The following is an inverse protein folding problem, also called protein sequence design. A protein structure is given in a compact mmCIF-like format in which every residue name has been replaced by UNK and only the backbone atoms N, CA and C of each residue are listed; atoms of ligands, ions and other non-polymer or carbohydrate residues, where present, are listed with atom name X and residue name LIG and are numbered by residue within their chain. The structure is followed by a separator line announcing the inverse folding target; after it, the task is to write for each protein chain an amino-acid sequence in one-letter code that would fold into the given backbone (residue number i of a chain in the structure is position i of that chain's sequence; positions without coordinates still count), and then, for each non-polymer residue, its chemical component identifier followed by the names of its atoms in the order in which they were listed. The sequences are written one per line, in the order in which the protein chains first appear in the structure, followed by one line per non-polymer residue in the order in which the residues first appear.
data_IF_603239256948
#
_entry.id   IF_603239256948
#
_cell.length_a   1.000
_cell.length_b   1.000
_cell.length_c   1.000
_cell.angle_alpha   90.00
_cell.angle_beta   90.00
_cell.angle_gamma   90.00
#
_symmetry.space_group_name_H-M   'P 1'
#
loop_
_entity.id
_entity.type
_entity.pdbx_description
1 polymer ?
#
# COMPACT_ATOMS: atom_id res chain seq x y z
N UNK A 1 11.25 -6.18 -4.01
CA UNK A 1 11.16 -5.65 -6.01
C UNK A 1 11.16 -4.07 -5.62
N UNK A 2 9.63 -3.75 -5.36
CA UNK A 2 8.61 -2.69 -5.59
C UNK A 2 9.39 -1.81 -5.02
N UNK A 3 9.82 -1.68 -3.50
CA UNK A 3 10.32 -0.62 -2.85
C UNK A 3 12.01 -0.21 -3.59
N UNK A 4 12.65 -0.99 -4.02
CA UNK A 4 13.59 -0.58 -4.94
C UNK A 4 13.54 0.18 -5.83
N UNK A 5 12.44 -0.95 -7.16
CA UNK A 5 12.46 0.45 -7.98
C UNK A 5 11.91 1.84 -7.87
N UNK A 6 11.06 1.64 -6.86
CA UNK A 6 10.52 3.27 -6.22
C UNK A 6 11.70 4.09 -5.61
N UNK A 7 12.95 3.76 -4.92
CA UNK A 7 13.81 4.22 -4.49
C UNK A 7 14.71 4.65 -5.57
N UNK A 8 14.93 3.53 -6.88
CA UNK A 8 15.72 4.17 -8.08
C UNK A 8 14.94 5.43 -8.96
N UNK A 9 13.36 4.96 -9.24
CA UNK A 9 12.59 5.78 -10.37
C UNK A 9 12.21 7.12 -9.41
N UNK A 10 12.38 7.47 -8.56
CA UNK A 10 11.48 8.42 -7.93
C UNK A 10 12.44 9.16 -6.82
N UNK A 11 12.70 10.09 -6.61
CA UNK A 11 13.21 10.84 -5.25
C UNK A 11 11.99 11.13 -4.04
N UNK A 12 12.47 10.14 -3.28
CA UNK A 12 11.85 9.40 -1.98
C UNK A 12 12.03 9.81 -0.69
N UNK A 13 11.62 10.85 -0.04
CA UNK A 13 12.22 11.21 0.84
C UNK A 13 11.19 10.62 2.19
N UNK A 14 12.23 9.69 3.56
CA UNK A 14 11.71 8.26 3.99
C UNK A 14 11.34 9.04 5.06
N UNK A 15 11.37 10.40 5.28
CA UNK A 15 10.72 11.26 6.55
C UNK A 15 9.39 11.72 6.28
N UNK A 16 9.21 11.74 4.85
CA UNK A 16 7.86 12.12 4.08
C UNK A 16 6.47 11.12 4.21
N UNK A 17 5.64 11.19 5.19
CA UNK A 17 4.81 10.42 5.60
C UNK A 17 3.80 10.15 4.27
N UNK A 18 3.81 10.61 3.48
CA UNK A 18 2.68 11.19 1.83
C UNK A 18 3.75 9.53 1.05
N UNK A 19 5.08 10.54 0.93
CA UNK A 19 6.34 9.12 0.07
C UNK A 19 6.03 7.81 0.52
N UNK A 20 6.29 7.61 1.68
CA UNK A 20 6.21 6.60 2.28
C UNK A 20 4.76 6.07 2.03
N UNK A 21 3.60 6.14 2.13
CA UNK A 21 2.60 5.64 2.02
C UNK A 21 1.91 4.77 0.37
N UNK A 22 2.86 6.13 -0.28
CA UNK A 22 2.91 6.15 -1.59
C UNK A 22 3.47 4.72 -2.14
N UNK A 23 4.57 4.53 -1.65
CA UNK A 23 5.47 3.07 -1.42
C UNK A 23 4.64 1.88 -0.73
N UNK A 24 4.44 1.90 -0.04
CA UNK A 24 3.34 0.81 0.67
C UNK A 24 2.07 0.64 0.13
N UNK A 25 1.40 1.46 -0.32
CA UNK A 25 -0.04 1.43 -1.28
C UNK A 25 0.93 0.49 -2.45
N UNK A 26 1.69 1.33 -3.46
CA UNK A 26 2.13 0.21 -4.62
C UNK A 26 2.96 -0.98 -4.28
N UNK A 27 3.75 -1.22 -3.03
CA UNK A 27 3.84 -2.52 -3.00
C UNK A 27 3.18 -3.51 -2.83
N UNK A 28 2.09 -3.12 -1.87
CA UNK A 28 0.79 -4.35 -1.32
C UNK A 28 0.03 -4.57 -2.87
N UNK A 29 -0.03 -3.40 -3.69
CA UNK A 29 -0.83 -3.70 -4.94
C UNK A 29 -0.39 -4.27 -5.38
N UNK A 30 1.17 -4.13 -6.43
CA UNK A 30 1.84 -4.89 -7.44
C UNK A 30 2.83 -5.96 -6.92
N UNK A 31 3.10 -6.49 -5.38
CA UNK A 31 3.11 -7.66 -4.99
C UNK A 31 2.68 -8.74 -4.63
N UNK A 32 1.18 -8.67 -5.29
CA UNK A 32 0.21 -9.41 -5.26
C UNK A 32 0.08 -10.52 -3.63
N UNK A 33 0.26 -9.74 -2.65
CA UNK A 33 -0.30 -10.02 -1.34
C UNK A 33 -1.30 -9.96 -1.06
N UNK A 34 -2.31 -9.26 -1.83
CA UNK A 34 -3.90 -9.01 -1.52
C UNK A 34 -4.54 -9.62 -2.22
N UNK A 35 -3.98 -10.83 -3.23
CA UNK A 35 -4.89 -11.03 -3.90
C UNK A 35 -6.10 -12.16 -3.50
N UNK A 36 -7.27 -11.87 -4.10
CA UNK A 36 -8.38 -12.50 -3.57
C UNK A 36 -8.44 -14.21 -3.15
N UNK A 37 -7.23 -14.61 -3.51
CA UNK A 37 -7.14 -16.19 -3.07
C UNK A 37 -6.58 -16.65 -1.56
N UNK A 38 -5.50 -15.57 -1.94
CA UNK A 38 -4.68 -15.56 -0.48
C UNK A 38 -5.39 -15.00 0.43
N UNK A 39 -6.04 -14.24 0.72
CA UNK A 39 -7.13 -13.23 1.73
C UNK A 39 -7.71 -14.24 2.30
N UNK A 40 -8.75 -15.21 1.47
CA UNK A 40 -9.23 -16.06 1.82
C UNK A 40 -9.12 -17.18 2.72
N UNK A 41 -8.37 -17.74 1.86
CA UNK A 41 -7.88 -19.54 2.06
C UNK A 41 -6.67 -19.15 3.34
N UNK A 42 -5.07 -18.25 2.80
CA UNK A 42 -4.77 -18.46 4.36
C UNK A 42 -5.03 -17.25 5.42
N UNK A 43 -5.92 -16.12 5.09
CA UNK A 43 -5.97 -15.10 6.55
C UNK A 43 -7.42 -15.18 6.91
N UNK A 44 -8.39 -16.01 6.18
CA UNK A 44 -9.91 -16.01 6.78
C UNK A 44 -10.55 -14.79 6.42
N UNK A 45 -10.47 -14.09 5.57
CA UNK A 45 -11.30 -12.71 5.56
C UNK A 45 -11.94 -12.71 4.06
N UNK A 46 -13.89 -12.88 4.57
CA UNK A 46 -14.32 -13.58 4.05
C UNK A 46 -15.53 -12.42 3.29
N UNK A 47 -15.11 -11.26 3.36
CA UNK A 47 -15.47 -10.07 2.60
C UNK A 47 -16.05 -10.31 1.20
N UNK A 48 -16.89 -10.30 0.61
CA UNK A 48 -17.02 -10.29 -0.86
C UNK A 48 -16.97 -9.37 -2.45
N UNK A 49 -16.82 -8.03 -1.49
CA UNK A 49 -16.79 -6.77 -2.62
C UNK A 49 -15.67 -6.03 -2.28
N UNK A 50 -14.63 -5.65 -2.88
CA UNK A 50 -12.98 -4.86 -2.63
C UNK A 50 -12.10 -5.22 -1.70
N UNK A 51 -12.25 -6.56 -1.47
CA UNK A 51 -11.33 -7.38 -0.84
C UNK A 51 -9.84 -6.70 -0.68
N UNK A 52 -9.40 -6.64 -2.30
CA UNK A 52 -7.89 -5.71 -2.84
C UNK A 52 -7.69 -4.57 -1.95
N UNK A 53 -8.74 -3.72 -2.10
CA UNK A 53 -9.07 -2.19 -1.79
C UNK A 53 -8.60 -2.56 -0.09
N UNK A 54 -9.54 -3.48 0.65
CA UNK A 54 -9.52 -3.04 2.06
C UNK A 54 -8.01 -3.97 2.60
N UNK A 55 -7.80 -4.77 1.91
CA UNK A 55 -5.86 -5.69 2.32
C UNK A 55 -5.29 -4.41 2.26
N UNK A 56 -5.32 -3.80 0.96
CA UNK A 56 -4.15 -2.67 0.38
C UNK A 56 -4.18 -1.57 1.55
N UNK A 57 -4.79 -0.90 1.91
CA UNK A 57 -5.44 0.08 2.94
C UNK A 57 -4.64 -0.45 4.35
N UNK A 58 -5.23 -1.39 4.56
CA UNK A 58 -4.61 -1.99 6.03
C UNK A 58 -3.53 -2.21 5.67
N UNK A 59 -2.95 -2.92 5.08
CA UNK A 59 -1.13 -3.05 5.03
C UNK A 59 -0.38 -1.75 4.87
N UNK A 60 -0.72 -0.70 3.90
CA UNK A 60 -0.22 0.52 4.04
C UNK A 60 -0.47 1.45 5.27
N UNK A 61 -1.66 1.51 6.08
CA UNK A 61 -1.56 1.90 7.22
C UNK A 61 -0.76 1.34 8.24
N UNK A 62 -0.58 -0.21 8.24
CA UNK A 62 -0.11 -0.68 9.36
C UNK A 62 1.90 -0.21 9.33
N UNK A 63 1.94 -0.11 7.85
CA UNK A 63 3.10 0.16 6.96
C UNK A 63 3.87 1.60 7.56
N UNK A 64 2.90 2.73 7.58
CA UNK A 64 2.77 3.85 7.83
C UNK A 64 3.09 4.31 9.52
N UNK A 65 1.71 3.61 10.09
CA UNK A 65 1.86 3.55 11.68
C UNK A 65 3.15 3.17 12.21
N UNK A 66 3.96 2.01 11.55
CA UNK A 66 5.35 1.55 12.26
C UNK A 66 6.40 2.42 11.84
N UNK A 67 6.56 3.76 11.48
CA UNK A 67 7.47 4.52 10.76
C UNK A 67 7.75 5.81 12.24
N UNK A 68 8.81 6.24 12.42
CA UNK A 68 8.56 7.27 13.64
C UNK A 68 8.18 8.31 13.09
N UNK A 69 8.38 9.00 12.03
CA UNK A 69 7.46 10.03 11.25
C UNK A 69 5.98 10.32 12.00
N UNK A 70 5.42 9.17 11.72
CA UNK A 70 3.73 8.53 12.32
C UNK A 70 3.77 8.77 13.75
N UNK A 71 4.46 8.63 14.59
CA UNK A 71 4.39 8.60 15.99
C UNK A 71 3.41 7.24 16.07
N UNK A 72 3.52 6.80 15.84
CA UNK A 72 2.11 5.36 16.20
C UNK A 72 1.12 5.78 16.20
N UNK A 73 0.37 7.02 15.40
CA UNK A 73 -0.90 7.31 15.52
C UNK A 73 -1.30 6.75 14.49
N UNK A 74 -2.70 6.14 14.25
CA UNK A 74 -3.50 5.22 13.77
C UNK A 74 -4.33 5.96 12.87
N UNK A 75 -4.74 7.23 13.47
CA UNK A 75 -5.80 8.12 12.70
C UNK A 75 -5.19 9.27 11.59
N UNK A 76 -3.57 9.42 12.34
CA UNK A 76 -2.96 9.99 11.16
C UNK A 76 -2.27 9.16 10.44
N UNK A 77 -2.18 7.67 10.47
CA UNK A 77 -1.55 6.72 9.10
C UNK A 77 -2.92 6.88 8.15
N UNK A 78 -3.80 6.43 8.59
CA UNK A 78 -5.00 6.44 7.35
C UNK A 78 -5.33 7.60 6.68
N UNK A 79 -5.66 8.85 7.69
CA UNK A 79 -5.95 10.03 6.69
C UNK A 79 -4.41 9.97 5.43
N UNK A 80 -3.11 9.58 5.80
CA UNK A 80 -2.29 10.35 4.71
C UNK A 80 -2.39 9.18 3.93
N UNK A 81 -2.67 7.82 4.30
CA UNK A 81 -2.91 7.08 3.02
C UNK A 81 -3.92 7.17 2.20
N UNK A 82 -5.46 7.60 2.39
CA UNK A 82 -6.29 8.38 1.95
C UNK A 82 -6.46 9.39 1.30
N UNK A 83 -5.10 10.41 1.91
CA UNK A 83 -4.63 11.48 0.79
C UNK A 83 -4.20 10.69 -0.56
N UNK A 84 -3.12 10.06 -0.23
CA UNK A 84 -2.52 9.70 -1.50
C UNK A 84 -3.22 8.29 -2.45
N UNK A 85 -4.36 7.65 -2.15
CA UNK A 85 -4.87 6.88 -2.70
C UNK A 85 -4.74 6.37 -4.11
N UNK A 86 -5.89 7.81 -4.55
CA UNK A 86 -6.23 7.74 -5.95
C UNK A 86 -4.66 7.87 -6.79
N UNK A 87 -3.73 9.08 -5.99
CA UNK A 87 -2.68 8.79 -7.12
C UNK A 87 -1.62 7.92 -7.33
N UNK A 88 -1.97 6.52 -6.40
CA UNK A 88 -0.87 5.65 -5.77
C UNK A 88 -1.27 4.17 -6.00
N UNK A 89 -2.93 4.10 -6.01
CA UNK A 89 -3.29 3.18 -6.35
C UNK A 89 -3.76 2.75 -7.69
N UNK A 90 -3.83 3.66 -8.38
CA UNK A 90 -3.59 3.67 -10.37
C UNK A 90 -2.35 3.53 -10.99
N UNK A 91 -1.08 3.44 -9.87
CA UNK A 91 0.04 3.57 -11.04
C UNK A 91 0.83 2.26 -10.86
N UNK A 92 0.50 1.91 -12.10
CA UNK A 92 0.85 -0.05 -12.02
C UNK A 92 2.22 0.20 -12.68
N UNK A 93 2.99 0.89 -12.85
CA UNK A 93 4.88 1.22 -13.26
C UNK A 93 5.47 0.15 -11.90
N UNK A 94 6.35 -0.64 -12.57
CA UNK A 94 6.47 -1.10 -14.10
C UNK A 94 6.17 -1.78 -14.89
N UNK A 95 4.72 -2.44 -14.08
CA UNK A 95 4.03 -3.07 -15.30
C UNK A 95 2.65 -2.42 -16.08
N UNK A 96 2.43 -2.98 -16.87
CA UNK A 96 1.59 -2.02 -18.38
C UNK A 96 0.30 -2.98 -17.74
N UNK A 97 0.28 -3.45 -17.31
CA UNK A 97 -0.83 -4.38 -16.70
C UNK A 97 -0.56 -5.11 -15.29
N UNK A 98 -2.00 -5.00 -14.56
CA UNK A 98 -1.68 -5.80 -13.30
C UNK A 98 -3.05 -6.93 -13.76
N UNK A 99 -2.75 -8.32 -13.59
CA UNK A 99 -3.59 -9.25 -13.15
C UNK A 99 -4.38 -8.99 -11.94
N UNK A 100 -5.12 -9.11 -11.42
CA UNK A 100 -5.76 -9.06 -10.50
C UNK A 100 -7.19 -9.69 -10.03
#
# INVERSE_FOLDING_TARGET
MMHAYDHLRFKLDPLDLRHAACMEIRASMLSGECRFMRELVTRGQWGVTQQLQECVRRRAVLSVKARPACGGDDVKAARVVNEVWDSCFGDTRPFDEIYR
#
